data_IF_835043812436
#
_entry.id   IF_835043812436
#
_cell.length_a   1.000
_cell.length_b   1.000
_cell.length_c   1.000
_cell.angle_alpha   90.00
_cell.angle_beta   90.00
_cell.angle_gamma   90.00
#
_symmetry.space_group_name_H-M   'P 1'
#
loop_
_entity.id
_entity.type
_entity.pdbx_description
1 polymer ?
#
# COMPACT_ATOMS: atom_id res chain seq x y z
N UNK A 1 20.01 -41.82 0.12
CA UNK A 1 18.57 -41.43 0.27
C UNK A 1 18.00 -40.42 1.39
N UNK A 2 18.45 -41.02 2.47
CA UNK A 2 17.92 -39.97 3.96
C UNK A 2 18.33 -39.44 4.06
N UNK A 3 19.82 -39.06 3.79
CA UNK A 3 20.54 -37.83 4.12
C UNK A 3 20.30 -36.46 3.41
N UNK A 4 19.97 -36.79 2.16
CA UNK A 4 19.21 -35.82 1.35
C UNK A 4 17.95 -35.25 1.82
N UNK A 5 17.33 -36.03 2.12
CA UNK A 5 15.79 -35.49 2.42
C UNK A 5 16.33 -34.47 3.95
N UNK A 6 17.20 -34.96 4.42
CA UNK A 6 17.74 -34.30 5.92
C UNK A 6 17.63 -33.27 5.67
N UNK A 7 19.16 -33.38 4.66
CA UNK A 7 19.79 -31.66 4.50
C UNK A 7 18.45 -30.69 4.00
N UNK A 8 18.14 -30.56 2.89
CA UNK A 8 16.50 -30.18 2.30
C UNK A 8 15.55 -29.65 3.56
N UNK A 9 15.03 -30.12 4.42
CA UNK A 9 14.38 -30.12 4.79
C UNK A 9 15.10 -28.91 6.23
N UNK A 10 16.16 -29.11 6.21
CA UNK A 10 17.06 -27.86 7.50
C UNK A 10 17.28 -26.91 6.83
N UNK A 11 17.59 -26.82 4.80
CA UNK A 11 17.97 -25.97 4.70
C UNK A 11 16.19 -24.70 4.38
N UNK A 12 15.07 -25.98 4.30
CA UNK A 12 14.27 -24.91 4.61
C UNK A 12 13.95 -24.55 5.75
N UNK A 13 14.40 -24.94 6.68
CA UNK A 13 13.27 -24.44 7.67
C UNK A 13 14.48 -23.56 8.38
N UNK A 14 16.09 -23.38 7.85
CA UNK A 14 16.92 -22.11 7.84
C UNK A 14 16.36 -21.15 7.12
N UNK A 15 15.89 -20.83 6.14
CA UNK A 15 14.96 -20.14 5.28
C UNK A 15 14.08 -19.41 5.87
N UNK A 16 13.08 -20.39 6.40
CA UNK A 16 11.60 -20.01 6.96
C UNK A 16 12.21 -18.87 8.25
N UNK A 17 13.01 -19.81 9.02
CA UNK A 17 13.59 -18.85 10.39
C UNK A 17 14.35 -17.28 9.72
N UNK A 18 15.24 -17.30 8.87
CA UNK A 18 15.81 -16.46 8.82
C UNK A 18 15.00 -15.18 8.26
N UNK A 19 13.96 -15.43 7.21
CA UNK A 19 12.97 -14.87 6.51
C UNK A 19 11.90 -14.41 8.31
N UNK A 20 11.91 -15.02 9.15
CA UNK A 20 11.12 -14.80 10.42
C UNK A 20 12.03 -13.66 11.26
N UNK A 21 13.15 -13.82 11.18
CA UNK A 21 13.75 -12.79 11.96
C UNK A 21 14.04 -11.18 11.12
N UNK A 22 13.92 -11.94 9.74
CA UNK A 22 13.92 -10.17 8.85
C UNK A 22 12.95 -9.26 9.08
N UNK A 23 11.93 -9.67 9.49
CA UNK A 23 10.57 -8.83 9.72
C UNK A 23 10.13 -9.04 11.47
N UNK A 24 10.96 -9.22 12.26
CA UNK A 24 10.53 -9.34 13.74
C UNK A 24 10.26 -8.08 14.19
N UNK A 25 10.45 -6.89 13.67
CA UNK A 25 10.06 -5.78 14.60
C UNK A 25 8.84 -5.80 14.13
N UNK A 26 8.18 -6.10 12.98
CA UNK A 26 6.61 -5.99 12.84
C UNK A 26 5.75 -6.65 13.40
N UNK A 27 5.13 -6.42 14.14
CA UNK A 27 3.66 -6.94 14.96
C UNK A 27 3.24 -8.15 14.27
N UNK A 28 2.52 -9.60 14.52
CA UNK A 28 1.76 -9.91 14.24
C UNK A 28 0.65 -9.80 14.54
N UNK A 29 -0.63 -9.23 13.84
CA UNK A 29 -1.46 -8.76 14.37
C UNK A 29 -3.28 -9.46 13.49
N UNK A 30 -4.51 -9.37 14.43
CA UNK A 30 -5.63 -9.76 13.39
C UNK A 30 -6.82 -8.90 13.40
N UNK A 31 -6.80 -8.71 12.99
CA UNK A 31 -8.33 -7.29 13.24
C UNK A 31 -9.92 -8.57 12.87
N UNK A 32 -10.53 -8.05 13.36
CA UNK A 32 -11.88 -8.65 13.58
C UNK A 32 -12.86 -8.07 13.27
N UNK A 33 -13.68 -7.78 12.16
CA UNK A 33 -14.53 -6.15 11.80
C UNK A 33 -15.46 -6.49 12.52
N UNK A 34 -16.85 -5.36 12.49
CA UNK A 34 -18.12 -5.47 13.10
C UNK A 34 -19.12 -6.42 12.54
N UNK A 35 -18.87 -7.29 11.37
CA UNK A 35 -19.61 -8.32 10.96
C UNK A 35 -19.30 -9.70 10.94
N UNK A 36 -17.59 -9.45 11.53
CA UNK A 36 -16.99 -11.19 12.58
C UNK A 36 -16.10 -11.14 11.25
N UNK A 37 -15.98 -10.71 10.29
CA UNK A 37 -14.67 -10.73 9.22
C UNK A 37 -12.96 -10.74 9.58
N UNK A 38 -12.26 -11.36 9.68
CA UNK A 38 -10.90 -11.41 10.33
C UNK A 38 -9.94 -11.01 8.95
N UNK A 39 -9.24 -10.03 8.98
CA UNK A 39 -7.93 -9.54 8.46
C UNK A 39 -6.88 -9.75 9.34
N UNK A 40 -5.80 -10.55 8.49
CA UNK A 40 -4.48 -10.17 9.39
C UNK A 40 -3.33 -9.20 8.66
N UNK A 41 -2.90 -8.51 9.74
CA UNK A 41 -2.04 -7.81 9.17
C UNK A 41 -0.67 -7.86 10.00
N UNK A 42 0.47 -7.01 9.61
CA UNK A 42 1.59 -6.70 10.24
C UNK A 42 1.61 -4.82 10.86
N UNK A 43 1.91 -5.00 11.99
CA UNK A 43 1.83 -3.36 12.28
C UNK A 43 3.75 -3.37 12.87
N UNK A 44 4.27 -2.40 11.65
CA UNK A 44 5.87 -1.83 12.47
C UNK A 44 5.18 -0.39 13.44
N UNK A 45 5.54 -0.13 14.42
CA UNK A 45 5.58 1.36 15.75
C UNK A 45 7.15 1.79 15.07
N UNK A 46 5.88 3.27 15.51
CA UNK A 46 7.44 4.01 15.20
C UNK A 46 8.56 3.50 16.51
N UNK A 47 10.26 3.88 16.11
CA UNK A 47 11.14 3.47 16.88
C UNK A 47 10.89 4.55 17.81
N UNK A 48 10.87 3.99 19.56
CA UNK A 48 11.17 5.13 20.39
C UNK A 48 9.98 6.25 20.74
N UNK A 49 8.27 5.30 20.65
CA UNK A 49 7.65 6.06 20.70
C UNK A 49 7.72 7.14 22.32
N UNK A 50 7.53 8.42 21.83
CA UNK A 50 7.28 9.04 23.19
C UNK A 50 6.02 10.06 23.36
N UNK A 51 5.98 9.49 24.67
CA UNK A 51 4.48 10.38 25.05
C UNK A 51 3.81 11.58 25.26
N UNK A 52 2.71 11.64 24.24
CA UNK A 52 2.37 13.38 23.97
C UNK A 52 3.05 13.63 22.76
N UNK A 53 4.07 13.01 21.82
CA UNK A 53 4.33 12.81 20.05
C UNK A 53 3.02 12.42 19.61
N UNK A 54 2.88 12.86 18.80
CA UNK A 54 2.02 12.50 17.27
C UNK A 54 3.16 11.55 16.36
N UNK A 55 2.63 10.64 15.53
CA UNK A 55 2.92 10.15 14.36
C UNK A 55 2.31 9.82 13.01
N UNK A 56 2.74 9.77 12.26
CA UNK A 56 2.10 9.71 10.76
C UNK A 56 1.75 8.38 10.79
N UNK A 57 0.87 8.54 9.92
CA UNK A 57 0.08 6.35 9.64
C UNK A 57 0.74 6.26 8.45
N UNK A 58 1.18 4.70 7.54
CA UNK A 58 1.16 4.21 6.60
C UNK A 58 0.70 3.39 6.51
N UNK A 59 -0.39 3.44 5.25
CA UNK A 59 -0.93 2.17 5.17
C UNK A 59 -0.35 1.62 3.87
N UNK A 60 0.36 -0.03 3.51
CA UNK A 60 0.51 -0.43 3.01
C UNK A 60 0.19 -1.37 2.31
N UNK A 61 -0.08 -1.61 1.04
CA UNK A 61 -0.64 -2.48 0.67
C UNK A 61 0.13 -3.45 -0.72
N UNK A 62 0.07 -4.42 -0.35
CA UNK A 62 0.67 -5.52 -1.42
C UNK A 62 0.05 -5.62 -2.91
N UNK A 63 1.06 -6.64 -3.45
CA UNK A 63 0.36 -7.05 -4.94
C UNK A 63 -0.50 -8.21 -4.61
N UNK A 64 -0.97 -9.21 -5.96
CA UNK A 64 -1.80 -9.77 -6.12
C UNK A 64 -1.26 -11.32 -5.67
N UNK A 65 0.30 -11.13 -5.43
CA UNK A 65 1.21 -12.49 -5.80
C UNK A 65 1.21 -12.81 -4.06
N UNK A 66 1.02 -11.84 -2.98
CA UNK A 66 1.18 -11.93 -1.28
C UNK A 66 -0.25 -12.12 -0.39
N UNK A 67 -1.48 -12.20 -1.54
CA UNK A 67 -2.21 -12.82 -1.15
C UNK A 67 -1.88 -13.94 -0.29
N UNK A 68 -3.11 -14.20 0.98
CA UNK A 68 -2.93 -15.27 1.79
C UNK A 68 -3.74 -15.22 3.00
N UNK A 69 -2.38 -15.81 4.22
CA UNK A 69 -3.21 -16.07 5.65
C UNK A 69 -1.81 -16.48 6.01
N UNK A 70 -0.45 -16.47 5.74
CA UNK A 70 0.58 -16.69 6.38
C UNK A 70 1.09 -15.26 7.30
N UNK A 71 0.29 -14.57 7.27
CA UNK A 71 0.59 -13.17 7.94
C UNK A 71 1.98 -12.60 7.85
N UNK A 72 2.64 -13.13 6.32
CA UNK A 72 4.43 -12.82 6.19
C UNK A 72 4.60 -12.13 4.63
N UNK A 73 3.78 -12.77 3.84
CA UNK A 73 4.18 -12.46 2.51
C UNK A 73 3.70 -10.50 2.00
N UNK A 74 2.94 -10.17 2.41
CA UNK A 74 2.34 -8.63 2.77
C UNK A 74 4.04 -7.72 2.49
N UNK A 75 4.89 -8.67 3.53
CA UNK A 75 5.75 -7.60 3.64
C UNK A 75 7.03 -8.02 2.67
N UNK A 76 7.27 -8.85 1.77
CA UNK A 76 8.26 -9.60 0.28
C UNK A 76 8.55 -8.19 -0.03
N UNK A 77 7.73 -7.34 -1.04
CA UNK A 77 8.02 -5.78 -1.44
C UNK A 77 7.45 -4.80 -0.40
N UNK A 78 8.54 -4.10 -0.39
CA UNK A 78 8.71 -2.86 0.46
C UNK A 78 8.55 -2.92 2.10
N UNK A 79 8.22 -4.13 2.14
CA UNK A 79 8.63 -3.79 4.33
C UNK A 79 10.01 -3.90 4.87
N UNK A 80 10.92 -3.95 3.81
CA UNK A 80 12.54 -3.75 4.08
C UNK A 80 12.61 -2.48 4.20
N UNK A 81 12.10 -1.35 3.28
CA UNK A 81 12.15 -0.34 3.28
C UNK A 81 12.11 0.60 4.29
N UNK A 82 11.57 0.11 5.66
CA UNK A 82 10.36 0.22 6.48
C UNK A 82 11.34 0.25 7.74
N UNK A 83 12.07 -1.23 7.69
CA UNK A 83 13.22 -1.66 8.62
C UNK A 83 14.57 -0.74 8.28
N UNK A 84 15.03 -0.21 7.43
CA UNK A 84 15.96 0.74 7.05
C UNK A 84 16.25 1.68 8.28
N UNK A 85 17.39 1.35 9.25
CA UNK A 85 17.29 2.29 10.39
C UNK A 85 17.27 3.94 10.09
N UNK A 86 18.10 4.02 8.66
CA UNK A 86 17.93 5.88 8.58
C UNK A 86 16.21 6.03 8.35
N UNK A 87 15.55 5.65 7.65
CA UNK A 87 14.02 5.77 7.41
C UNK A 87 13.50 5.71 8.75
N UNK A 88 14.01 4.58 9.74
CA UNK A 88 13.09 4.94 10.85
C UNK A 88 13.20 5.69 11.69
N UNK A 89 14.62 6.81 11.95
CA UNK A 89 15.37 7.49 12.45
C UNK A 89 14.80 8.76 12.19
N UNK A 90 14.65 9.10 10.68
CA UNK A 90 14.22 10.37 9.70
C UNK A 90 12.69 10.27 9.79
N UNK A 91 12.17 9.42 9.76
CA UNK A 91 10.30 9.17 9.45
C UNK A 91 9.72 8.08 9.87
N UNK A 92 9.90 8.08 11.55
CA UNK A 92 9.30 7.61 12.44
C UNK A 92 7.50 7.99 12.18
N UNK A 93 7.05 6.23 11.95
CA UNK A 93 5.83 6.38 11.56
C UNK A 93 5.13 5.06 11.86
N UNK A 94 3.76 4.73 12.09
CA UNK A 94 2.72 3.11 12.01
C UNK A 94 3.10 3.21 10.87
N UNK A 95 3.28 2.34 10.44
CA UNK A 95 3.37 1.58 9.08
C UNK A 95 2.16 -0.02 9.77
N UNK A 96 1.17 0.05 8.96
CA UNK A 96 0.24 -0.74 8.51
C UNK A 96 -0.09 -1.50 6.97
N UNK A 97 0.43 -3.14 7.41
CA UNK A 97 0.62 -3.74 5.87
C UNK A 97 -0.27 -5.35 6.36
N UNK A 98 -1.90 -4.69 5.61
CA UNK A 98 -2.83 -6.04 6.03
C UNK A 98 -2.10 -6.97 4.86
N UNK A 99 -2.85 -7.73 5.07
CA UNK A 99 -2.47 -9.37 4.39
C UNK A 99 -4.32 -9.28 3.55
N UNK A 100 -3.97 -8.85 1.94
CA UNK A 100 -5.35 -9.87 1.06
C UNK A 100 -5.68 -11.37 1.74
N UNK A 101 -6.91 -11.74 1.63
CA UNK A 101 -7.06 -13.08 1.51
C UNK A 101 -7.01 -13.68 0.23
N UNK A 102 -6.97 -15.27 -0.20
CA UNK A 102 -6.35 -15.60 -1.43
C UNK A 102 -7.35 -15.18 -2.46
N UNK A 103 -8.64 -15.12 -1.47
CA UNK A 103 -9.90 -15.08 -2.73
C UNK A 103 -10.81 -14.01 -2.76
N UNK A 104 -9.90 -12.75 -2.21
CA UNK A 104 -10.15 -11.09 -2.43
C UNK A 104 -9.57 -10.65 -3.38
N UNK A 105 -9.52 -9.69 -3.36
CA UNK A 105 -8.83 -8.05 -3.98
C UNK A 105 -9.09 -6.91 -3.38
N UNK A 106 -8.17 -6.16 -3.44
CA UNK A 106 -8.26 -4.74 -2.37
C UNK A 106 -9.12 -4.02 -2.90
N UNK A 107 -9.37 -3.54 -4.51
CA UNK A 107 -10.49 -2.78 -4.96
C UNK A 107 -11.70 -3.66 -5.65
N UNK A 108 -11.52 -4.57 -5.72
CA UNK A 108 -12.49 -4.98 -7.19
C UNK A 108 -12.86 -6.74 -6.46
N UNK A 109 -13.99 -6.75 -7.13
CA UNK A 109 -14.43 -8.32 -6.74
C UNK A 109 -13.40 -9.44 -7.78
N UNK A 110 -12.72 -9.63 -6.92
CA UNK A 110 -11.74 -10.70 -7.83
C UNK A 110 -10.55 -9.73 -8.88
N UNK A 111 -9.57 -10.54 -9.35
CA UNK A 111 -8.89 -10.05 -10.61
C UNK A 111 -9.95 -9.42 -11.81
N UNK A 112 -9.63 -8.00 -12.04
CA UNK A 112 -10.24 -7.51 -13.24
C UNK A 112 -10.13 -8.29 -14.64
N UNK A 113 -11.27 -8.55 -15.23
CA UNK A 113 -11.00 -8.83 -16.58
C UNK A 113 -10.38 -8.28 -17.23
N UNK A 114 -10.31 -7.23 -17.46
CA UNK A 114 -10.04 -6.11 -18.42
C UNK A 114 -8.72 -4.96 -17.47
N UNK A 115 -7.48 -4.78 -18.24
CA UNK A 115 -6.72 -3.77 -17.80
C UNK A 115 -6.70 -2.17 -18.65
N UNK A 116 -7.78 -2.39 -18.98
CA UNK A 116 -8.27 -0.91 -20.15
C UNK A 116 -8.44 0.36 -19.06
N UNK A 117 -8.13 1.30 -19.16
CA UNK A 117 -8.65 2.28 -18.15
C UNK A 117 -10.10 2.26 -18.09
N UNK A 118 -10.37 3.01 -19.42
CA UNK A 118 -11.83 3.34 -19.36
C UNK A 118 -12.92 2.16 -19.26
N UNK A 119 -12.58 0.61 -18.97
CA UNK A 119 -13.41 -0.64 -19.23
C UNK A 119 -13.17 -1.13 -17.60
N UNK A 120 -12.67 0.06 -16.65
CA UNK A 120 -12.59 -0.21 -15.45
C UNK A 120 -13.96 -0.02 -14.38
N UNK A 121 -14.46 -0.34 -13.38
CA UNK A 121 -15.43 0.05 -13.27
C UNK A 121 -15.74 1.65 -12.66
N UNK A 122 -16.53 2.65 -13.03
CA UNK A 122 -16.61 3.66 -12.66
C UNK A 122 -17.42 3.79 -11.09
N UNK A 123 -18.46 2.78 -11.12
CA UNK A 123 -19.03 2.53 -9.59
C UNK A 123 -18.73 1.10 -9.34
N UNK A 124 -18.66 1.02 -7.69
CA UNK A 124 -18.95 -0.47 -7.76
C UNK A 124 -18.75 0.02 -5.67
N UNK A 125 -19.36 -1.02 -5.56
CA UNK A 125 -19.53 -1.08 -3.92
C UNK A 125 -18.46 -1.47 -2.99
N UNK A 126 -18.15 -1.21 -1.70
CA UNK A 126 -17.04 -1.21 -1.57
C UNK A 126 -17.20 -3.40 -1.19
N UNK A 127 -15.73 -3.95 -1.61
CA UNK A 127 -15.60 -5.09 -0.94
C UNK A 127 -16.25 -5.69 0.27
N UNK A 128 -16.11 -6.62 0.64
CA UNK A 128 -16.12 -7.15 2.16
C UNK A 128 -14.80 -6.98 2.76
N UNK A 129 -13.41 -7.15 2.15
CA UNK A 129 -12.25 -7.46 2.71
C UNK A 129 -12.02 -5.89 2.14
N UNK A 130 -12.25 -4.74 1.47
CA UNK A 130 -12.15 -3.27 1.80
C UNK A 130 -12.59 -2.70 3.08
N UNK A 131 -14.06 -2.81 3.04
CA UNK A 131 -14.47 -2.53 4.19
C UNK A 131 -13.86 -2.93 5.98
N UNK A 132 -13.70 -4.44 5.75
CA UNK A 132 -12.68 -4.66 6.61
C UNK A 132 -11.40 -3.83 6.54
N UNK A 133 -10.54 -3.76 5.87
CA UNK A 133 -9.46 -2.86 5.58
C UNK A 133 -9.73 -1.57 6.45
N UNK A 134 -10.98 -1.06 6.18
CA UNK A 134 -11.57 0.42 6.51
C UNK A 134 -11.69 0.48 8.23
N UNK A 135 -12.23 -0.63 8.33
CA UNK A 135 -12.62 -0.78 9.60
C UNK A 135 -11.43 -0.77 10.46
N UNK A 136 -9.76 -1.33 10.26
CA UNK A 136 -8.93 -1.56 10.73
C UNK A 136 -8.29 -0.39 10.77
N UNK A 137 -8.14 0.14 9.60
CA UNK A 137 -7.55 2.12 9.48
C UNK A 137 -8.64 3.00 10.63
N UNK A 138 -9.66 3.23 10.46
CA UNK A 138 -10.42 3.52 11.63
C UNK A 138 -10.16 3.54 13.38
N UNK A 139 -9.37 2.19 13.37
CA UNK A 139 -8.71 1.65 14.83
C UNK A 139 -7.62 2.45 15.28
N UNK A 140 -6.56 3.06 14.14
CA UNK A 140 -5.88 3.48 13.88
C UNK A 140 -5.84 4.47 14.25
N UNK A 141 -6.85 5.55 13.17
CA UNK A 141 -6.92 7.08 13.30
C UNK A 141 -7.87 7.41 14.69
N UNK A 142 -7.77 6.35 15.00
CA UNK A 142 -9.13 7.18 16.41
C UNK A 142 -7.64 7.47 17.44
N UNK A 143 -6.59 6.76 17.06
CA UNK A 143 -5.37 6.71 18.09
C UNK A 143 -5.07 7.94 18.45
N UNK A 144 -4.35 8.44 19.67
CA UNK A 144 -4.19 10.33 20.06
C UNK A 144 -2.72 10.14 19.83
N UNK A 145 -1.97 8.85 19.33
CA UNK A 145 -0.61 9.41 18.90
C UNK A 145 -0.70 9.09 17.25
N UNK A 146 -1.62 9.13 16.90
CA UNK A 146 -1.61 9.17 15.49
C UNK A 146 -2.17 10.67 14.81
N UNK A 147 -0.76 10.78 13.88
CA UNK A 147 -1.28 12.04 13.46
C UNK A 147 -2.12 12.07 12.10
N UNK A 148 -3.49 12.74 12.78
CA UNK A 148 -4.63 12.54 11.80
C UNK A 148 -3.97 13.52 10.33
N UNK A 149 -3.40 14.54 10.53
CA UNK A 149 -3.15 15.50 9.07
C UNK A 149 -1.99 14.58 8.28
N UNK A 150 -1.79 13.53 8.99
CA UNK A 150 -0.17 12.87 8.10
C UNK A 150 -0.27 11.15 7.75
N UNK A 151 -1.85 11.21 7.11
CA UNK A 151 -1.99 9.67 6.68
C UNK A 151 -1.77 9.30 5.30
N UNK A 152 -1.41 8.16 4.96
CA UNK A 152 -0.82 7.81 3.80
C UNK A 152 -1.26 6.71 3.27
N UNK A 153 -1.49 6.06 2.01
CA UNK A 153 -1.75 5.28 1.85
C UNK A 153 -0.84 5.51 0.35
N UNK A 154 -0.20 4.03 0.35
CA UNK A 154 0.54 3.62 -0.96
C UNK A 154 0.45 1.68 -1.07
N UNK A 155 1.04 1.11 -2.21
CA UNK A 155 0.66 -0.30 -2.47
C UNK A 155 0.83 -0.28 -3.82
N UNK A 156 1.49 -1.10 -4.57
CA UNK A 156 1.78 -1.99 -5.40
C UNK A 156 1.10 -2.78 -6.32
N UNK A 157 1.17 -2.90 -7.88
CA UNK A 157 0.03 -3.53 -9.10
C UNK A 157 -1.35 -3.49 -8.10
N UNK A 158 -1.86 -4.96 -7.58
CA UNK A 158 -3.23 -4.74 -7.17
C UNK A 158 -3.63 -3.89 -5.79
N UNK A 159 -2.14 -3.59 -4.90
CA UNK A 159 -2.30 -2.66 -4.00
C UNK A 159 -2.15 -1.07 -4.44
N UNK A 160 -1.60 -1.25 -5.75
CA UNK A 160 -2.05 0.35 -6.32
C UNK A 160 -3.82 0.45 -6.43
N UNK A 161 -3.91 -0.58 -7.11
CA UNK A 161 -5.46 -0.04 -7.00
C UNK A 161 -6.38 0.09 -6.32
N UNK A 162 -5.63 -0.72 -5.16
CA UNK A 162 -6.07 -0.38 -3.56
C UNK A 162 -6.05 1.41 -3.03
N UNK A 163 -4.89 2.06 -3.53
CA UNK A 163 -4.26 3.18 -3.00
C UNK A 163 -5.53 3.84 -3.80
N UNK A 164 -5.54 3.92 -5.45
CA UNK A 164 -6.46 4.26 -6.04
C UNK A 164 -7.71 4.80 -5.44
N UNK A 165 -8.64 3.72 -4.90
CA UNK A 165 -9.94 3.53 -4.59
C UNK A 165 -10.01 3.67 -2.95
N UNK A 166 -8.95 3.79 -2.35
CA UNK A 166 -9.45 4.39 -1.20
C UNK A 166 -8.76 5.52 -0.95
N UNK A 167 -8.25 6.41 -1.97
CA UNK A 167 -8.20 7.94 -1.83
C UNK A 167 -9.31 8.55 -2.80
N UNK A 168 -9.72 8.16 -3.57
CA UNK A 168 -11.01 8.27 -4.31
C UNK A 168 -12.09 8.25 -3.50
N UNK A 169 -12.49 7.24 -2.39
CA UNK A 169 -13.52 7.14 -1.47
C UNK A 169 -13.22 7.53 -0.17
N UNK A 170 -12.36 7.91 0.41
CA UNK A 170 -11.83 8.67 1.44
C UNK A 170 -10.73 9.91 1.32
N UNK A 171 -11.11 11.06 0.77
CA UNK A 171 -10.10 12.27 -0.10
C UNK A 171 -10.12 12.64 1.05
N UNK A 172 -10.99 13.00 2.18
CA UNK A 172 -10.59 13.60 3.20
C UNK A 172 -9.87 12.71 4.30
N UNK A 173 -9.03 11.46 4.46
CA UNK A 173 -8.05 10.67 4.78
C UNK A 173 -7.25 11.03 5.16
N UNK A 174 -6.76 11.24 3.42
CA UNK A 174 -5.42 10.38 3.50
C UNK A 174 -4.97 12.00 2.41
N UNK A 175 -3.58 12.46 3.34
CA UNK A 175 -2.74 13.64 2.92
C UNK A 175 -1.74 13.32 1.64
N UNK A 176 -1.52 11.85 1.28
CA UNK A 176 -0.99 11.40 0.01
C UNK A 176 -1.73 10.03 0.03
N UNK A 177 -1.09 9.63 -1.86
CA UNK A 177 -1.19 8.52 -2.02
C UNK A 177 -0.49 8.27 -3.14
N UNK A 178 0.26 7.08 -3.05
CA UNK A 178 1.61 6.37 -3.97
C UNK A 178 1.45 5.08 -4.36
N UNK A 179 0.61 4.97 -5.21
CA UNK A 179 0.18 4.21 -6.26
C UNK A 179 1.09 3.47 -7.48
N UNK A 180 1.59 2.19 -7.24
CA UNK A 180 2.51 2.06 -7.71
C UNK A 180 2.18 0.80 -9.23
N UNK A 181 2.55 0.72 -10.43
CA UNK A 181 1.77 -0.21 -11.04
C UNK A 181 0.49 -0.35 -11.09
N UNK A 182 -0.12 0.97 -10.64
CA UNK A 182 -1.63 0.44 -10.70
C UNK A 182 -2.45 0.52 -12.00
N UNK A 183 -4.10 0.25 -11.25
CA UNK A 183 -5.23 0.78 -12.68
C UNK A 183 -6.39 1.34 -12.02
N UNK A 184 -6.83 2.27 -12.40
CA UNK A 184 -8.09 2.53 -11.87
C UNK A 184 -8.72 3.15 -13.20
N UNK A 185 -10.41 3.61 -13.17
CA UNK A 185 -11.46 4.25 -14.43
C UNK A 185 -10.80 5.35 -13.97
N UNK A 186 -10.47 6.64 -15.06
CA UNK A 186 -9.61 7.72 -14.68
C UNK A 186 -10.83 8.68 -14.32
N UNK A 187 -12.21 8.42 -14.94
CA UNK A 187 -13.72 8.72 -14.79
C UNK A 187 -13.98 9.38 -12.99
N UNK A 188 -13.22 8.43 -11.91
CA UNK A 188 -13.33 8.48 -10.70
C UNK A 188 -12.25 9.43 -9.91
N UNK A 189 -11.13 9.57 -10.72
CA UNK A 189 -10.09 10.42 -10.20
C UNK A 189 -10.59 11.58 -9.69
N UNK A 190 -11.34 12.59 -10.14
CA UNK A 190 -11.96 14.07 -9.85
C UNK A 190 -12.12 13.73 -7.71
N UNK A 191 -12.81 12.91 -7.80
CA UNK A 191 -13.07 12.87 -6.31
C UNK A 191 -12.39 12.61 -5.56
N UNK A 192 -10.71 12.50 -6.01
CA UNK A 192 -9.92 12.34 -5.20
C UNK A 192 -8.69 13.67 -5.61
N UNK A 193 -9.16 14.60 -6.08
CA UNK A 193 -8.45 16.10 -5.99
C UNK A 193 -7.76 16.87 -4.91
N UNK A 194 -8.12 16.85 -4.38
CA UNK A 194 -7.61 17.04 -2.69
C UNK A 194 -6.80 16.34 -2.11
N UNK A 195 -6.09 15.11 -2.60
CA UNK A 195 -5.19 14.04 -2.25
C UNK A 195 -3.61 14.52 -3.40
N UNK A 196 -2.79 14.65 -2.86
CA UNK A 196 -1.26 14.26 -2.90
C UNK A 196 -0.77 12.97 -3.46
N UNK A 197 -1.05 13.15 -5.22
CA UNK A 197 -0.45 11.51 -5.48
C UNK A 197 1.01 11.89 -6.23
N UNK A 198 1.86 10.59 -5.87
CA UNK A 198 2.82 10.21 -6.88
C UNK A 198 2.99 9.20 -6.75
N UNK A 199 2.57 8.53 -8.79
CA UNK A 199 2.54 7.68 -9.17
C UNK A 199 3.89 7.33 -9.99
N UNK A 200 3.69 6.06 -9.66
CA UNK A 200 5.01 5.22 -10.27
C UNK A 200 5.06 3.84 -11.61
N UNK A 201 5.64 4.03 -12.10
CA UNK A 201 4.95 2.67 -13.56
C UNK A 201 6.22 2.48 -14.17
N UNK A 202 6.46 1.36 -14.43
CA UNK A 202 7.24 0.63 -15.70
C UNK A 202 6.96 1.13 -17.05
N UNK A 203 7.33 1.39 -18.01
CA UNK A 203 7.12 1.56 -19.55
C UNK A 203 6.90 0.13 -20.25
N UNK A 204 7.82 -1.16 -19.78
CA UNK A 204 8.11 -2.42 -20.40
C UNK A 204 6.98 -2.99 -19.24
N UNK A 205 6.11 -2.49 -18.61
CA UNK A 205 5.25 -3.37 -18.10
C UNK A 205 3.62 -4.48 -18.69
N UNK A 206 4.20 -5.41 -18.76
CA UNK A 206 3.36 -6.07 -19.29
C UNK A 206 1.96 -7.13 -18.90
N UNK A 207 2.10 -6.43 -17.74
CA UNK A 207 0.61 -6.81 -16.73
C UNK A 207 -0.37 -6.45 -16.62
N UNK A 208 0.22 -5.37 -16.09
CA UNK A 208 -0.73 -3.90 -15.98
C UNK A 208 0.15 -2.85 -16.63
N UNK A 209 -1.11 -2.57 -17.96
CA UNK A 209 -0.67 -1.32 -19.02
C UNK A 209 0.08 -0.25 -18.42
N UNK A 210 1.25 0.08 -18.78
CA UNK A 210 1.44 1.57 -18.39
C UNK A 210 0.60 2.87 -18.54
N UNK A 211 -0.45 2.40 -19.62
CA UNK A 211 -1.53 3.18 -20.11
C UNK A 211 -2.59 4.16 -18.80
N UNK A 212 -2.85 2.86 -17.91
CA UNK A 212 -3.01 3.24 -16.80
C UNK A 212 -3.52 4.55 -15.79
N UNK A 213 -1.70 4.50 -15.45
CA UNK A 213 -0.77 5.49 -14.61
C UNK A 213 -0.77 7.40 -15.93
N UNK A 214 -0.51 6.84 -16.86
CA UNK A 214 -0.56 7.97 -17.70
C UNK A 214 -1.73 8.53 -18.04
N UNK A 215 -3.06 7.37 -17.71
CA UNK A 215 -4.63 8.32 -18.09
C UNK A 215 -4.68 8.67 -16.42
N UNK A 216 -4.07 8.06 -15.30
CA UNK A 216 -4.56 8.87 -14.28
C UNK A 216 -3.63 9.97 -14.14
N UNK A 217 -2.61 10.01 -14.07
CA UNK A 217 -1.73 10.99 -14.15
C UNK A 217 -2.99 12.69 -14.83
N UNK A 218 -3.21 12.52 -15.76
CA UNK A 218 -3.95 13.24 -17.09
C UNK A 218 -5.41 13.87 -16.30
N UNK A 219 -5.82 12.19 -15.75
CA UNK A 219 -7.42 13.09 -15.25
C UNK A 219 -7.01 13.27 -13.65
N UNK A 220 -6.20 13.12 -12.96
CA UNK A 220 -5.80 14.18 -11.81
C UNK A 220 -5.43 15.45 -12.06
N UNK A 221 -4.41 15.65 -12.88
CA UNK A 221 -4.10 17.11 -13.27
C UNK A 221 -5.08 17.50 -14.00
N UNK A 222 -6.36 17.10 -14.92
CA UNK A 222 -7.47 17.83 -15.05
C UNK A 222 -8.10 17.62 -14.08
N UNK A 223 -8.32 17.76 -13.09
CA UNK A 223 -9.26 18.21 -11.73
C UNK A 223 -8.65 18.72 -10.81
N UNK A 224 -7.09 19.02 -11.53
CA UNK A 224 -6.61 20.27 -10.51
C UNK A 224 -5.15 19.51 -9.46
N UNK A 225 -5.66 18.21 -9.18
CA UNK A 225 -4.92 17.77 -7.84
C UNK A 225 -3.47 17.79 -8.07
N UNK A 226 -2.83 17.67 -7.24
CA UNK A 226 -1.18 18.03 -6.73
C UNK A 226 -0.81 17.04 -7.18
N UNK A 227 -0.32 16.46 -8.09
CA UNK A 227 -0.03 15.27 -8.90
C UNK A 227 1.99 14.76 -9.55
N UNK A 228 2.28 13.89 -8.97
CA UNK A 228 3.66 13.44 -9.85
C UNK A 228 3.38 12.47 -10.95
N UNK A 229 4.56 11.80 -11.42
CA UNK A 229 4.13 11.14 -12.37
C UNK A 229 6.04 11.02 -12.90
N UNK A 230 6.14 9.47 -12.69
CA UNK A 230 7.36 8.87 -12.32
C UNK A 230 7.07 7.60 -13.69
N UNK A 231 7.85 7.94 -14.61
CA UNK A 231 8.11 6.70 -15.37
C UNK A 231 9.45 5.78 -15.59
N UNK A 232 9.43 4.43 -15.21
CA UNK A 232 10.98 4.26 -15.14
C UNK A 232 11.18 3.56 -16.35
N UNK A 233 11.98 3.91 -17.79
CA UNK A 233 11.94 3.41 -18.87
C UNK A 233 12.74 1.82 -19.31
N UNK A 234 12.02 1.24 -19.70
CA UNK A 234 12.70 -0.29 -19.92
C UNK A 234 11.96 -1.57 -18.71
N UNK A 235 11.26 -0.64 -17.35
CA UNK A 235 10.80 -1.68 -16.05
C UNK A 235 9.71 -2.27 -16.55
N UNK A 236 9.95 -3.76 -15.91
CA UNK A 236 8.44 -4.20 -16.37
C UNK A 236 7.93 -4.34 -15.22
N UNK A 237 6.66 -5.15 -14.88
CA UNK A 237 5.62 -5.18 -13.82
C UNK A 237 6.90 -4.84 -12.15
N UNK A 238 7.53 -5.04 -12.32
CA UNK A 238 8.78 -4.65 -10.92
C UNK A 238 8.75 -3.57 -10.47
N UNK A 239 8.28 -2.41 -11.10
CA UNK A 239 8.18 -0.81 -11.05
C UNK A 239 8.42 -0.51 -9.37
N UNK A 240 7.97 -1.57 -8.64
CA UNK A 240 8.18 -1.00 -6.83
C UNK A 240 9.89 -0.81 -6.34
N UNK A 241 10.52 -2.00 -7.33
CA UNK A 241 11.72 -1.69 -7.03
C UNK A 241 12.54 -0.31 -7.10
N UNK A 242 12.50 0.11 -8.20
CA UNK A 242 13.55 1.23 -8.40
C UNK A 242 12.44 2.42 -7.66
N UNK A 243 11.01 2.43 -7.74
CA UNK A 243 10.25 3.42 -6.43
C UNK A 243 11.11 3.47 -5.07
N UNK A 244 11.06 2.25 -4.05
CA UNK A 244 11.62 2.20 -3.24
C UNK A 244 12.66 2.67 -2.88
N UNK A 245 13.56 2.37 -3.91
CA UNK A 245 15.08 3.19 -4.08
C UNK A 245 14.69 4.60 -4.80
N UNK A 246 14.06 5.35 -4.96
CA UNK A 246 14.34 6.90 -5.08
C UNK A 246 14.59 7.61 -3.77
N UNK A 247 15.31 7.78 -4.12
CA UNK A 247 15.88 8.94 -2.92
C UNK A 247 15.28 9.84 -2.24
N UNK A 248 14.19 10.46 -3.48
CA UNK A 248 12.76 11.45 -2.79
C UNK A 248 12.10 10.66 -2.17
N UNK A 249 11.18 9.16 -2.18
CA UNK A 249 10.04 8.98 -1.85
C UNK A 249 9.79 8.98 -0.19
N UNK A 250 11.05 8.97 0.46
CA UNK A 250 10.54 9.14 1.56
C UNK A 250 10.41 10.69 1.99
N UNK A 251 11.24 11.42 1.59
CA UNK A 251 11.15 12.78 2.05
C UNK A 251 9.94 13.36 1.43
N UNK A 252 9.73 13.22 -0.09
CA UNK A 252 8.15 13.80 -0.57
C UNK A 252 7.13 13.09 0.19
N UNK A 253 6.91 12.03 0.42
CA UNK A 253 6.04 11.30 1.27
C UNK A 253 5.88 11.94 2.50
N UNK A 254 6.72 12.18 3.10
CA UNK A 254 6.34 12.23 4.60
C UNK A 254 6.62 14.33 4.54
N UNK A 255 6.90 14.85 3.60
CA UNK A 255 6.50 16.31 3.52
C UNK A 255 4.69 16.96 3.12
N UNK A 256 4.33 15.53 3.05
CA UNK A 256 2.68 16.04 2.51
C UNK A 256 1.82 16.00 3.82
N UNK A 257 1.21 17.13 3.86
CA UNK A 257 -0.51 17.26 5.09
C UNK A 257 -1.34 17.33 4.41
N UNK A 258 -2.21 16.83 5.02
CA UNK A 258 -3.65 17.08 4.61
C UNK A 258 -4.45 18.43 4.65
N UNK A 259 -4.41 18.80 3.31
CA UNK A 259 -4.86 20.20 3.04
C UNK A 259 -6.01 20.69 3.93
N UNK A 260 -5.90 21.62 4.87
CA UNK A 260 -7.18 21.88 5.28
C UNK A 260 -8.06 22.88 4.67
N UNK A 261 -8.66 22.02 4.00
CA UNK A 261 -10.20 22.46 3.45
C UNK A 261 -10.62 23.70 4.06
N UNK A 262 -10.98 24.93 4.60
CA UNK A 262 -11.53 25.48 5.38
C UNK A 262 -13.02 25.42 5.01
N UNK A 263 -13.69 24.31 5.43
CA UNK A 263 -15.48 24.62 5.04
C UNK A 263 -16.07 25.69 5.80
#
# INVERSE_FOLDING_TARGET
MKNTVCTALMLLMSVCMYAQELYGEYEKKVYVSSQGDSLKYRLLRPEAEKAGKKYPLVLFLHGAGERGDDNQKQLVHGGQMWLNPVNREEYPAFVLAPQCPKEDYWAYVGRPKSFVPGEMPEVQEPTRIFRTLKELLDTYLAMPQVDKDRIYVMGLSMGGMGTFDLAIRYPEVFAAAVPICGIVNPARLSAAKDVKFRIYHGDADNIVPVEGSRQAYKALKAAGADVEYIEFPGVNHGSWTPAFNDSEFMGWLFNQKLSLIHI
#
